data_IF_649107807496
#
_entry.id   IF_649107807496
#
_cell.length_a   1.000
_cell.length_b   1.000
_cell.length_c   1.000
_cell.angle_alpha   90.00
_cell.angle_beta   90.00
_cell.angle_gamma   90.00
#
_symmetry.space_group_name_H-M   'P 1'
#
loop_
_entity.id
_entity.type
_entity.pdbx_description
1 polymer ?
#
# COMPACT_ATOMS: atom_id res chain seq x y z
N UNK A 1 -18.09 -0.24 -20.18
CA UNK A 1 -17.39 0.97 -19.02
C UNK A 1 -18.13 0.50 -17.78
N UNK A 2 -16.87 -0.29 -17.24
CA UNK A 2 -17.37 -0.76 -15.88
C UNK A 2 -16.86 0.48 -15.21
N UNK A 3 -18.16 1.20 -14.25
CA UNK A 3 -17.79 2.24 -13.32
C UNK A 3 -17.18 1.37 -12.28
N UNK A 4 -16.01 1.80 -11.66
CA UNK A 4 -15.25 1.51 -10.75
C UNK A 4 -16.10 1.71 -9.62
N UNK A 5 -16.53 1.13 -8.62
CA UNK A 5 -17.10 1.58 -7.62
C UNK A 5 -15.97 1.88 -6.38
N UNK A 6 -15.82 3.09 -6.58
CA UNK A 6 -14.56 4.10 -5.75
C UNK A 6 -14.59 3.92 -4.34
N UNK A 7 -16.02 3.44 -3.87
CA UNK A 7 -16.45 3.80 -2.63
C UNK A 7 -15.89 2.28 -1.72
N UNK A 8 -16.04 1.16 -2.69
CA UNK A 8 -15.17 0.09 -1.86
C UNK A 8 -14.29 -0.30 -1.51
N UNK A 9 -13.73 -0.29 -2.57
CA UNK A 9 -12.15 -0.60 -2.94
C UNK A 9 -11.46 0.53 -1.70
N UNK A 10 -12.06 1.99 -1.79
CA UNK A 10 -10.91 3.07 -0.98
C UNK A 10 -11.47 2.68 1.02
N UNK A 11 -12.94 2.01 0.88
CA UNK A 11 -12.82 1.66 2.47
C UNK A 11 -11.99 0.52 2.75
N UNK A 12 -11.54 -0.74 2.09
CA UNK A 12 -10.65 -1.49 2.37
C UNK A 12 -9.25 -1.29 2.41
N UNK A 13 -9.05 -0.41 1.37
CA UNK A 13 -7.34 0.12 1.34
C UNK A 13 -7.67 1.04 3.26
N UNK A 14 -8.15 1.64 3.23
CA UNK A 14 -7.86 2.64 4.66
C UNK A 14 -8.26 1.43 5.46
N UNK A 15 -9.10 0.62 5.68
CA UNK A 15 -9.13 -0.70 7.08
C UNK A 15 -7.98 -1.53 7.18
N UNK A 16 -7.48 -1.65 5.93
CA UNK A 16 -5.80 -2.42 6.08
C UNK A 16 -4.87 -1.83 6.82
N UNK A 17 -4.74 -0.15 6.08
CA UNK A 17 -3.64 0.53 6.36
C UNK A 17 -4.05 0.80 7.66
N UNK A 18 -4.74 0.69 8.82
CA UNK A 18 -5.01 0.95 9.78
C UNK A 18 -5.07 -0.12 10.54
N UNK A 19 -5.11 -1.40 10.02
CA UNK A 19 -4.49 -2.33 10.66
C UNK A 19 -2.98 -3.08 10.11
N UNK A 20 -2.64 -2.12 9.88
CA UNK A 20 -0.66 -2.91 9.31
C UNK A 20 0.16 -2.61 10.43
N UNK A 21 0.70 -3.65 10.37
CA UNK A 21 2.09 -4.25 11.25
C UNK A 21 2.69 -5.26 10.29
N UNK A 22 4.14 -4.71 10.95
CA UNK A 22 5.77 -5.25 9.89
C UNK A 22 5.26 -6.98 9.34
N UNK A 23 3.97 -7.90 10.10
CA UNK A 23 3.48 -9.38 9.33
C UNK A 23 2.34 -8.80 8.47
N UNK A 24 1.95 -7.79 8.31
CA UNK A 24 0.43 -7.80 7.56
C UNK A 24 1.05 -7.10 6.24
N UNK A 25 2.62 -6.40 6.04
CA UNK A 25 2.89 -5.85 4.78
C UNK A 25 2.35 -6.58 3.97
N UNK A 26 2.65 -7.75 3.48
CA UNK A 26 3.29 -8.22 2.46
C UNK A 26 1.30 -8.56 1.94
N UNK A 27 0.84 -8.47 2.91
CA UNK A 27 -1.21 -8.70 2.83
C UNK A 27 -1.38 -7.44 1.69
N UNK A 28 -0.96 -6.36 2.63
CA UNK A 28 -1.67 -5.33 2.32
C UNK A 28 -0.80 -4.99 0.98
N UNK A 29 0.42 -4.91 0.64
CA UNK A 29 0.94 -5.02 -1.06
C UNK A 29 -0.07 -5.62 -2.10
N UNK A 30 -0.45 -6.70 -1.17
CA UNK A 30 -1.60 -7.11 -2.69
C UNK A 30 -2.55 -6.07 -2.77
N UNK A 31 -3.10 -5.03 -2.36
CA UNK A 31 -4.12 -4.12 -3.07
C UNK A 31 -3.18 -3.45 -4.05
N UNK A 32 -1.99 -3.78 -4.58
CA UNK A 32 -1.04 -3.10 -5.06
C UNK A 32 -0.91 -3.52 -6.76
N UNK A 33 -0.71 -3.07 -8.04
CA UNK A 33 -0.16 -3.82 -9.02
C UNK A 33 1.78 -4.03 -8.88
N UNK A 34 1.51 -5.04 -9.45
CA UNK A 34 2.84 -5.43 -9.41
C UNK A 34 4.10 -4.35 -9.85
N UNK A 35 4.03 -3.28 -10.63
CA UNK A 35 4.71 -2.30 -11.71
C UNK A 35 3.77 -1.21 -11.65
N UNK A 36 3.36 -0.99 -10.48
CA UNK A 36 2.22 0.41 -10.37
C UNK A 36 3.86 1.46 -9.77
N UNK A 37 3.25 2.75 -10.05
CA UNK A 37 4.33 3.48 -9.41
C UNK A 37 3.20 4.52 -8.41
N UNK A 38 4.15 4.87 -7.31
CA UNK A 38 3.68 5.35 -6.12
C UNK A 38 4.51 6.63 -5.65
N UNK A 39 3.52 7.03 -5.24
CA UNK A 39 4.01 9.22 -4.95
C UNK A 39 3.19 9.67 -3.25
N UNK A 40 4.20 9.49 -2.37
CA UNK A 40 4.14 10.10 -1.25
C UNK A 40 4.94 11.55 -1.33
N UNK A 41 4.95 12.40 -0.21
CA UNK A 41 5.43 14.07 -0.06
C UNK A 41 7.09 13.61 0.48
N UNK A 42 7.30 12.32 0.38
CA UNK A 42 8.67 12.23 0.07
C UNK A 42 9.22 10.99 -0.42
N UNK A 43 8.85 10.28 -0.57
CA UNK A 43 9.14 9.44 -1.79
C UNK A 43 8.53 9.24 -3.72
N UNK A 44 9.14 8.65 -4.57
CA UNK A 44 8.65 8.53 -5.88
C UNK A 44 9.35 6.85 -5.71
N UNK A 45 8.47 5.65 -5.69
CA UNK A 45 8.81 4.44 -5.86
C UNK A 45 7.86 3.49 -6.95
N UNK A 46 8.97 2.49 -7.90
CA UNK A 46 8.32 1.98 -8.74
C UNK A 46 8.26 0.43 -8.18
N UNK A 47 7.04 0.23 -8.65
CA UNK A 47 6.75 -1.44 -8.08
C UNK A 47 6.55 -1.92 -6.90
N UNK A 48 5.73 -3.20 -6.41
CA UNK A 48 5.09 -3.16 -4.99
C UNK A 48 6.01 -3.83 -4.28
N UNK A 49 7.48 -3.96 -4.61
CA UNK A 49 7.98 -4.39 -3.62
C UNK A 49 9.02 -3.29 -2.89
N UNK A 50 9.46 -2.00 -4.12
CA UNK A 50 10.07 -0.86 -3.20
C UNK A 50 8.97 -0.32 -2.31
N UNK A 51 7.63 -0.39 -2.66
CA UNK A 51 6.88 0.41 -1.68
C UNK A 51 6.45 -0.78 -0.33
N UNK A 52 6.55 -1.79 -0.77
CA UNK A 52 7.00 -3.03 0.48
C UNK A 52 8.19 -2.72 1.70
N UNK A 53 9.41 -2.15 0.73
CA UNK A 53 10.40 -2.06 1.84
C UNK A 53 10.00 -0.51 2.49
N UNK A 54 9.79 -0.01 1.94
CA UNK A 54 9.10 1.99 2.31
C UNK A 54 8.43 1.42 4.10
N UNK A 55 7.12 0.82 3.50
CA UNK A 55 5.86 0.51 4.86
C UNK A 55 7.21 -0.23 5.87
N UNK A 56 7.80 -1.42 5.43
CA UNK A 56 8.40 -1.70 6.83
C UNK A 56 9.39 -1.00 7.21
N UNK A 57 10.11 0.06 6.88
CA UNK A 57 10.84 1.05 7.31
C UNK A 57 10.69 2.05 8.25
N UNK A 58 8.77 1.90 8.08
CA UNK A 58 7.98 2.78 9.29
C UNK A 58 8.14 2.24 10.38
N UNK A 59 8.57 1.03 10.58
CA UNK A 59 8.36 -0.07 11.86
C UNK A 59 9.78 -0.21 12.58
N UNK A 60 10.76 -0.22 11.38
CA UNK A 60 12.05 0.43 12.00
C UNK A 60 12.60 0.80 13.09
N UNK A 61 12.05 2.57 13.62
CA UNK A 61 12.26 3.13 14.69
C UNK A 61 11.11 3.91 15.24
N UNK A 62 10.10 2.38 15.41
CA UNK A 62 8.65 2.67 16.44
C UNK A 62 9.83 2.72 18.35
#
# INVERSE_FOLDING_TARGET
MTTIDTTGWKAEFIRRAVALTPETVDHFMGLYAVDCDFSDPFHSLKGRKAIAQAYRSMFLNL
#
